data_IF_434933481616
#
_entry.id   IF_434933481616
#
_cell.length_a   1.000
_cell.length_b   1.000
_cell.length_c   1.000
_cell.angle_alpha   90.00
_cell.angle_beta   90.00
_cell.angle_gamma   90.00
#
_symmetry.space_group_name_H-M   'P 1'
#
loop_
_entity.id
_entity.type
_entity.pdbx_description
1 polymer ?
#
# COMPACT_ATOMS: atom_id res chain seq x y z
N UNK A 1 7.51 -5.42 16.58
CA UNK A 1 7.46 -4.76 15.34
C UNK A 1 5.24 -5.17 15.45
N UNK A 2 5.29 -3.75 14.28
CA UNK A 2 3.61 -3.80 13.65
C UNK A 2 4.23 -3.36 11.99
N UNK A 3 3.51 -4.67 11.69
CA UNK A 3 4.14 -4.14 10.31
C UNK A 3 1.83 -4.42 9.20
N UNK A 4 2.09 -4.29 8.36
CA UNK A 4 0.88 -3.85 7.06
C UNK A 4 0.55 -4.99 6.67
N UNK A 5 -0.87 -5.14 5.92
CA UNK A 5 -1.09 -6.06 4.88
C UNK A 5 -2.51 -5.08 4.20
N UNK A 6 -2.51 -5.48 3.06
CA UNK A 6 -3.07 -4.75 2.18
C UNK A 6 -4.98 -5.01 2.55
N UNK A 7 -5.94 -4.13 2.22
CA UNK A 7 -7.01 -4.51 3.21
C UNK A 7 -7.42 -5.46 2.30
N UNK A 8 -7.24 -6.11 1.30
CA UNK A 8 -7.89 -6.78 0.69
C UNK A 8 -6.89 -8.39 0.79
N UNK A 9 -6.13 -8.33 1.30
CA UNK A 9 -4.98 -9.56 2.21
C UNK A 9 -5.56 -9.69 3.50
N UNK A 10 -5.72 -8.89 4.37
CA UNK A 10 -5.79 -8.98 5.43
C UNK A 10 -7.68 -8.74 6.11
N UNK A 11 -8.28 -9.12 5.27
CA UNK A 11 -9.82 -9.20 4.92
C UNK A 11 -10.24 -10.01 4.35
N UNK A 12 -11.33 -11.17 4.77
CA UNK A 12 -11.93 -11.99 3.83
C UNK A 12 -13.06 -11.12 3.26
N UNK A 13 -13.32 -11.77 2.33
CA UNK A 13 -14.87 -11.83 1.85
C UNK A 13 -16.05 -11.55 2.14
N UNK A 14 -15.79 -12.02 3.60
CA UNK A 14 -16.81 -11.53 4.78
C UNK A 14 -16.60 -10.22 5.88
N UNK A 15 -15.58 -9.47 5.17
CA UNK A 15 -14.64 -8.51 6.27
C UNK A 15 -14.14 -8.76 7.50
N UNK A 16 -13.83 -9.87 7.67
CA UNK A 16 -13.02 -10.81 8.82
C UNK A 16 -11.60 -10.56 8.43
N UNK A 17 -10.81 -10.43 9.40
CA UNK A 17 -9.54 -10.97 9.42
C UNK A 17 -9.17 -12.76 8.92
N UNK A 18 -8.49 -12.24 7.63
CA UNK A 18 -7.66 -13.20 7.35
C UNK A 18 -6.61 -14.08 8.09
N UNK A 19 -7.13 -14.62 8.88
CA UNK A 19 -5.69 -15.25 10.29
C UNK A 19 -4.52 -16.52 9.32
N UNK A 20 -5.04 -16.70 8.11
CA UNK A 20 -4.19 -17.45 7.44
C UNK A 20 -2.96 -16.51 6.26
N UNK A 21 -3.67 -15.24 5.77
CA UNK A 21 -2.60 -13.89 5.47
C UNK A 21 -1.65 -13.37 6.60
N UNK A 22 -2.12 -13.40 7.47
CA UNK A 22 -2.18 -12.84 8.61
C UNK A 22 -0.43 -13.08 9.34
N UNK A 23 -1.00 -15.11 9.52
CA UNK A 23 0.02 -15.73 9.79
C UNK A 23 1.37 -16.05 9.29
N UNK A 24 1.24 -15.91 7.43
CA UNK A 24 2.07 -16.03 6.64
C UNK A 24 2.73 -15.21 6.61
N UNK A 25 2.33 -13.68 6.57
CA UNK A 25 2.75 -12.22 7.25
C UNK A 25 3.82 -12.33 7.96
N UNK A 26 3.44 -12.59 9.08
CA UNK A 26 4.03 -12.68 10.25
C UNK A 26 5.37 -14.19 10.07
N UNK A 27 5.00 -15.44 10.04
CA UNK A 27 6.20 -15.91 9.65
C UNK A 27 7.25 -15.41 8.43
N UNK A 28 6.98 -14.63 7.17
CA UNK A 28 7.62 -13.99 6.35
C UNK A 28 8.73 -13.30 6.76
N UNK A 29 8.08 -12.32 7.67
CA UNK A 29 8.64 -11.22 8.16
C UNK A 29 9.93 -11.72 9.55
N UNK A 30 9.46 -12.89 10.07
CA UNK A 30 10.10 -13.51 11.34
C UNK A 30 11.65 -14.34 10.56
N UNK A 31 11.64 -14.31 9.30
CA UNK A 31 12.25 -15.42 8.82
C UNK A 31 13.69 -14.21 9.02
N UNK A 32 15.27 -15.48 9.09
CA UNK A 32 16.86 -14.73 9.83
C UNK A 32 16.89 -14.09 8.09
N UNK A 33 17.36 -12.91 8.10
CA UNK A 33 18.54 -12.31 7.08
C UNK A 33 19.88 -12.08 7.73
N UNK A 34 20.82 -12.29 6.74
CA UNK A 34 21.85 -11.51 6.84
C UNK A 34 22.67 -10.91 6.55
N UNK A 35 23.07 -9.90 7.20
CA UNK A 35 23.37 -8.36 6.56
C UNK A 35 25.45 -9.49 6.44
N UNK A 36 25.63 -8.45 5.33
CA UNK A 36 27.66 -8.52 4.63
C UNK A 36 28.03 -7.68 5.93
N UNK A 37 29.16 -7.96 6.37
CA UNK A 37 29.70 -6.96 7.46
C UNK A 37 28.80 -6.29 8.40
N UNK A 38 27.73 -7.03 9.02
CA UNK A 38 27.73 -6.65 10.26
C UNK A 38 26.84 -7.51 10.91
N UNK A 39 25.77 -7.24 11.92
CA UNK A 39 24.71 -7.50 12.44
C UNK A 39 23.90 -7.42 12.33
N UNK A 40 22.63 -8.25 11.72
CA UNK A 40 20.94 -8.33 11.43
C UNK A 40 20.24 -7.87 12.66
N UNK A 41 19.17 -7.40 12.72
CA UNK A 41 18.08 -7.15 13.56
C UNK A 41 17.47 -8.22 13.65
N UNK A 42 17.60 -8.64 15.10
CA UNK A 42 16.85 -9.92 15.40
C UNK A 42 14.89 -9.63 15.61
N UNK A 43 14.28 -9.88 14.63
CA UNK A 43 12.75 -9.73 15.43
C UNK A 43 12.30 -10.56 15.93
N UNK A 44 11.99 -10.12 17.23
CA UNK A 44 11.28 -10.80 18.29
C UNK A 44 9.99 -11.29 18.75
N UNK A 45 8.87 -10.32 17.92
CA UNK A 45 7.61 -10.07 18.14
C UNK A 45 7.25 -9.18 16.86
N UNK A 46 6.02 -9.78 16.23
CA UNK A 46 5.62 -9.11 15.24
C UNK A 46 3.45 -9.33 15.80
N UNK A 47 3.11 -8.11 15.00
CA UNK A 47 1.54 -7.63 15.09
C UNK A 47 1.29 -7.54 13.59
N UNK A 48 0.47 -7.95 13.35
CA UNK A 48 -0.05 -7.40 11.50
C UNK A 48 -1.42 -6.63 12.05
N UNK A 49 -0.88 -5.30 11.03
CA UNK A 49 -2.40 -4.53 11.13
C UNK A 49 -2.94 -4.44 9.77
N UNK A 50 -4.40 -3.98 9.75
CA UNK A 50 -4.37 -3.57 8.03
C UNK A 50 -4.19 -2.46 7.51
N UNK A 51 -3.86 -2.27 6.77
CA UNK A 51 -3.27 -0.91 5.98
C UNK A 51 -4.50 0.18 6.39
N UNK A 52 -4.09 1.53 5.97
CA UNK A 52 -4.68 2.42 6.29
C UNK A 52 -5.49 2.80 7.28
N UNK A 53 -6.41 1.83 8.09
CA UNK A 53 -6.95 1.84 9.24
C UNK A 53 -6.45 2.43 10.64
N UNK A 54 -5.26 2.24 10.71
CA UNK A 54 -4.45 2.66 11.65
C UNK A 54 -4.34 3.93 11.78
N UNK A 55 -4.56 5.02 10.49
CA UNK A 55 -4.50 6.05 10.48
C UNK A 55 -5.71 6.44 10.56
N UNK A 56 -6.98 6.16 10.58
CA UNK A 56 -8.63 6.45 10.61
C UNK A 56 -8.80 6.55 12.59
N UNK A 57 -7.90 5.55 13.08
CA UNK A 57 -8.29 5.45 14.71
C UNK A 57 -8.42 7.04 15.33
N UNK A 58 -7.59 7.68 15.44
CA UNK A 58 -8.19 8.97 16.16
C UNK A 58 -9.80 9.67 15.99
N UNK A 59 -10.07 9.53 14.44
CA UNK A 59 -11.15 9.93 14.04
C UNK A 59 -12.11 8.78 14.01
N UNK A 60 -12.06 7.94 14.25
CA UNK A 60 -12.82 6.44 14.04
C UNK A 60 -13.42 7.09 15.93
N UNK A 61 -12.71 7.41 16.59
CA UNK A 61 -12.96 6.71 18.41
C UNK A 61 -13.67 8.33 18.72
N UNK A 62 -13.62 9.05 18.25
CA UNK A 62 -14.91 10.44 18.64
C UNK A 62 -15.65 9.87 17.37
N UNK A 63 -16.00 9.09 16.81
CA UNK A 63 -17.07 9.53 15.63
C UNK A 63 -18.69 8.63 16.26
N UNK A 64 -19.62 9.08 16.29
CA UNK A 64 -20.91 8.10 16.76
C UNK A 64 -20.80 7.07 16.19
N UNK A 65 -21.42 5.67 16.54
CA UNK A 65 -21.29 4.53 16.01
C UNK A 65 -22.53 4.25 14.70
N UNK A 66 -23.05 5.47 14.58
CA UNK A 66 -24.24 5.90 13.30
C UNK A 66 -23.40 6.63 12.38
N UNK A 67 -22.26 6.85 12.31
CA UNK A 67 -21.05 8.13 11.53
C UNK A 67 -20.25 6.69 10.38
N UNK A 68 -19.76 6.90 9.39
CA UNK A 68 -18.72 6.31 8.98
C UNK A 68 -17.81 7.03 8.51
N UNK A 69 -16.30 6.44 8.63
CA UNK A 69 -15.47 7.01 7.72
C UNK A 69 -14.90 6.35 7.05
N UNK A 70 -14.78 6.93 5.93
CA UNK A 70 -14.61 6.62 4.31
C UNK A 70 -12.58 7.27 4.11
N UNK A 71 -11.93 5.53 3.80
CA UNK A 71 -10.70 5.64 4.11
C UNK A 71 -10.29 5.19 2.29
N UNK A 72 -9.42 6.51 1.73
CA UNK A 72 -8.99 6.59 0.45
C UNK A 72 -7.25 6.28 0.34
N UNK A 73 -7.04 5.28 0.29
CA UNK A 73 -5.54 5.03 0.28
C UNK A 73 -4.73 4.73 -1.22
N UNK A 74 -4.19 5.88 -1.68
CA UNK A 74 -3.53 5.54 -2.87
C UNK A 74 -2.10 5.29 -2.83
N UNK A 75 -1.69 3.75 -2.86
CA UNK A 75 -0.46 3.20 -3.41
C UNK A 75 0.02 3.40 -4.29
N UNK A 76 1.51 2.85 -4.47
CA UNK A 76 2.45 2.89 -5.36
C UNK A 76 1.59 2.55 -7.02
N UNK A 77 1.02 1.20 -6.75
CA UNK A 77 0.21 0.69 -7.90
C UNK A 77 -0.87 0.17 -7.39
N UNK A 78 -1.76 0.54 -6.17
CA UNK A 78 -2.56 0.17 -5.53
C UNK A 78 -3.74 0.98 -4.97
N UNK A 79 -5.11 1.36 -5.34
CA UNK A 79 -5.96 1.96 -4.77
C UNK A 79 -6.30 1.17 -3.66
N UNK A 80 -6.86 1.57 -2.44
CA UNK A 80 -7.96 0.79 -1.61
C UNK A 80 -8.56 1.66 -0.87
N UNK A 81 -9.78 1.48 -0.45
CA UNK A 81 -10.76 2.19 -0.12
C UNK A 81 -11.80 1.30 0.90
N UNK A 82 -11.96 1.76 2.07
CA UNK A 82 -12.12 1.35 3.55
C UNK A 82 -13.75 2.07 4.19
N UNK A 83 -14.74 1.53 3.91
CA UNK A 83 -15.29 2.18 4.87
C UNK A 83 -15.93 1.41 6.51
N UNK A 84 -15.32 2.56 7.45
CA UNK A 84 -15.44 2.00 8.84
C UNK A 84 -16.50 2.57 9.22
N UNK A 85 -17.18 2.21 10.52
CA UNK A 85 -18.17 2.62 11.19
C UNK A 85 -17.45 3.06 12.32
N UNK A 86 -18.38 4.14 12.98
CA UNK A 86 -17.47 5.36 14.67
C UNK A 86 -17.39 4.01 15.43
N UNK A 87 -16.56 4.07 16.51
CA UNK A 87 -15.73 3.49 17.61
C UNK A 87 -15.57 2.17 17.00
N UNK A 88 -15.01 2.34 15.63
CA UNK A 88 -14.87 0.67 15.23
C UNK A 88 -15.46 0.06 15.42
N UNK A 89 -16.94 -0.22 15.45
CA UNK A 89 -18.15 -0.89 15.11
C UNK A 89 -18.23 -1.95 14.41
N UNK A 90 -17.51 -2.08 13.17
CA UNK A 90 -17.25 -2.48 12.30
C UNK A 90 -17.02 -2.16 10.91
N UNK A 91 -16.66 -2.69 10.05
CA UNK A 91 -15.66 -3.01 8.56
C UNK A 91 -16.87 -3.38 8.12
N UNK A 92 -17.79 -1.98 7.09
CA UNK A 92 -19.15 -1.82 6.16
C UNK A 92 -18.16 -2.64 5.20
N UNK A 93 -17.03 -1.57 4.35
CA UNK A 93 -17.32 -2.22 2.74
C UNK A 93 -15.72 -2.10 2.57
N UNK A 94 -15.10 -3.02 1.87
CA UNK A 94 -13.86 -2.82 1.35
C UNK A 94 -13.51 -3.08 -0.06
N UNK A 95 -12.66 -2.08 -0.47
CA UNK A 95 -12.90 -2.24 -2.16
C UNK A 95 -11.03 -1.96 -2.10
N UNK A 96 -10.72 -2.47 -3.47
CA UNK A 96 -9.26 -2.64 -3.88
C UNK A 96 -9.52 -3.14 -5.32
N UNK A 97 -8.68 -1.70 -5.88
CA UNK A 97 -8.37 -1.10 -7.33
C UNK A 97 -6.75 -1.92 -7.43
N UNK A 98 -6.44 -3.02 -7.89
CA UNK A 98 -4.25 -3.05 -8.10
C UNK A 98 -4.00 -2.32 -9.46
N UNK A 99 -5.35 -1.60 -10.27
CA UNK A 99 -5.10 -1.31 -11.28
C UNK A 99 -4.55 -0.11 -11.40
N UNK A 100 -4.98 0.79 -10.59
CA UNK A 100 -5.04 2.20 -10.54
C UNK A 100 -4.23 2.52 -8.94
N UNK A 101 -2.90 3.41 -9.56
CA UNK A 101 -2.09 3.75 -8.40
C UNK A 101 -0.97 4.60 -9.08
N UNK A 102 -0.31 5.50 -7.83
CA UNK A 102 0.64 6.37 -8.75
C UNK A 102 1.85 6.22 -9.89
N UNK A 103 2.20 4.99 -9.89
CA UNK A 103 3.01 4.68 -10.99
C UNK A 103 2.34 4.97 -12.37
N UNK A 104 1.24 4.78 -12.56
CA UNK A 104 0.38 4.98 -13.78
C UNK A 104 0.81 6.60 -14.04
N UNK A 105 0.83 7.43 -13.21
CA UNK A 105 1.28 8.86 -13.15
C UNK A 105 3.01 8.74 -14.14
N UNK A 106 3.51 8.14 -12.78
CA UNK A 106 5.14 7.98 -12.94
C UNK A 106 5.73 7.60 -14.16
N UNK A 107 4.98 6.75 -14.55
CA UNK A 107 5.68 5.87 -15.99
C UNK A 107 4.82 6.85 -17.15
N UNK A 108 3.80 7.43 -17.12
CA UNK A 108 3.54 8.64 -17.99
C UNK A 108 4.46 9.68 -18.28
N UNK A 109 5.05 10.07 -17.06
CA UNK A 109 6.27 11.86 -17.02
C UNK A 109 7.33 11.05 -16.99
N UNK A 110 7.68 9.92 -17.02
CA UNK A 110 9.01 9.01 -17.61
C UNK A 110 8.37 9.20 -19.38
N UNK A 111 8.05 8.24 -19.70
CA UNK A 111 8.03 8.36 -21.09
C UNK A 111 7.48 9.89 -21.93
N UNK A 112 7.38 10.48 -21.07
CA UNK A 112 7.09 12.20 -22.03
C UNK A 112 8.58 12.20 -21.87
N UNK A 113 9.44 12.16 -20.64
CA UNK A 113 10.58 12.76 -20.37
C UNK A 113 11.83 11.60 -21.57
N UNK A 114 11.53 10.74 -21.63
CA UNK A 114 12.35 9.73 -22.34
C UNK A 114 12.28 10.11 -24.18
N UNK A 115 10.64 10.38 -24.32
CA UNK A 115 10.70 10.93 -25.66
C UNK A 115 10.96 12.33 -25.93
N UNK A 116 10.96 13.64 -24.91
CA UNK A 116 11.96 14.69 -24.66
C UNK A 116 13.53 14.90 -25.10
N UNK A 117 14.21 13.53 -24.06
CA UNK A 117 15.19 13.42 -24.17
C UNK A 117 15.75 12.74 -26.01
N UNK A 118 15.09 12.15 -26.62
CA UNK A 118 14.95 11.40 -27.77
C UNK A 118 14.95 12.86 -28.97
N UNK A 119 14.31 13.51 -28.62
CA UNK A 119 14.04 14.49 -29.80
C UNK A 119 15.19 15.60 -29.20
N UNK A 120 15.71 15.98 -28.34
CA UNK A 120 16.84 17.00 -28.09
C UNK A 120 18.19 16.61 -28.29
N UNK A 121 18.24 15.08 -28.22
CA UNK A 121 19.17 14.35 -29.00
C UNK A 121 19.69 14.52 -30.73
N UNK A 122 18.56 15.05 -31.45
CA UNK A 122 18.40 14.99 -32.59
C UNK A 122 18.84 16.16 -33.25
N UNK A 123 19.86 17.09 -33.37
CA UNK A 123 20.23 17.93 -33.77
C UNK A 123 21.06 18.29 -34.70
N UNK A 124 21.84 17.11 -35.12
CA UNK A 124 23.05 17.26 -35.78
C UNK A 124 23.15 15.80 -36.48
N UNK A 125 22.51 16.19 -37.92
CA UNK A 125 23.07 15.57 -39.75
C UNK A 125 22.63 16.95 -40.36
N UNK A 126 23.36 17.94 -40.27
CA UNK A 126 23.64 18.41 -41.59
C UNK A 126 24.26 18.16 -42.37
N UNK A 127 23.31 18.04 -43.84
CA UNK A 127 23.88 17.36 -45.12
C UNK A 127 25.39 17.89 -45.20
N UNK A 128 25.93 17.26 -45.69
CA UNK A 128 27.45 17.68 -46.50
C UNK A 128 27.62 16.70 -47.70
N UNK A 129 27.55 17.68 -48.52
CA UNK A 129 27.81 16.90 -50.08
C UNK A 129 26.77 15.19 -50.49
#
# INVERSE_FOLDING_TARGET
>A
MVVTLPLSEYFDTNAQPDMANINRKKANVMRPVEYQNGEAFTIRNVRVMPESIPAGFKALADMSPFESLLIVDLGGTTLDVAKVQGQLAGISQVFCDPHVGVSLMADAVLSVMATKRYAHQSPHRQYHY
#
